data_IF_993112268858
#
_entry.id   IF_993112268858
#
_cell.length_a   1.000
_cell.length_b   1.000
_cell.length_c   1.000
_cell.angle_alpha   90.00
_cell.angle_beta   90.00
_cell.angle_gamma   90.00
#
_symmetry.space_group_name_H-M   'P 1'
#
loop_
_entity.id
_entity.type
_entity.pdbx_description
1 polymer ?
#
# COMPACT_ATOMS: atom_id res chain seq x y z
N UNK A 1 -10.31 -6.03 -1.61
CA UNK A 1 -10.22 -5.47 -0.05
C UNK A 1 -8.91 -5.23 -0.28
N UNK A 2 -8.21 -4.64 0.91
CA UNK A 2 -6.92 -4.06 1.02
C UNK A 2 -5.65 -5.11 0.70
N UNK A 3 -4.80 -4.71 -0.21
CA UNK A 3 -4.03 -5.31 -0.32
C UNK A 3 -2.85 -5.14 -0.37
N UNK A 4 -2.37 -3.70 0.13
CA UNK A 4 -1.48 -3.02 0.66
C UNK A 4 -2.03 -2.33 1.94
N UNK A 5 -0.60 -1.95 2.51
CA UNK A 5 -1.11 -1.55 4.60
C UNK A 5 0.58 -0.73 4.53
N UNK A 6 0.34 0.20 5.46
CA UNK A 6 1.28 0.97 5.91
C UNK A 6 2.56 0.19 6.22
N UNK A 7 3.84 0.62 6.26
CA UNK A 7 5.17 -0.21 6.57
C UNK A 7 4.98 -0.10 8.48
N UNK A 8 5.27 -0.75 8.63
CA UNK A 8 5.95 -1.13 10.42
C UNK A 8 6.58 0.05 10.75
N UNK A 9 6.86 0.37 11.58
CA UNK A 9 8.00 1.52 12.25
C UNK A 9 9.23 1.40 11.68
N UNK A 10 9.91 0.40 12.04
CA UNK A 10 11.44 -0.38 12.01
C UNK A 10 11.63 -0.30 10.13
N UNK A 11 10.98 0.10 9.07
CA UNK A 11 11.30 0.16 8.17
C UNK A 11 11.48 1.87 7.83
N UNK A 12 10.92 2.86 8.59
CA UNK A 12 11.17 4.03 8.51
C UNK A 12 12.48 4.98 9.29
N UNK A 13 13.01 3.66 10.24
CA UNK A 13 13.77 3.87 11.23
C UNK A 13 13.90 2.58 12.17
N UNK A 14 15.05 1.89 11.97
CA UNK A 14 14.88 0.46 12.71
C UNK A 14 15.62 0.49 14.14
N UNK A 15 15.91 1.84 15.10
CA UNK A 15 15.47 2.44 16.23
C UNK A 15 13.79 1.64 16.59
N UNK A 16 13.12 2.20 15.94
CA UNK A 16 11.95 1.60 16.04
C UNK A 16 10.91 0.67 16.48
N UNK A 17 11.83 -0.61 16.04
CA UNK A 17 11.81 -1.80 16.12
C UNK A 17 11.42 -1.80 17.78
N UNK A 18 12.27 -1.26 18.49
CA UNK A 18 12.31 -1.84 20.10
C UNK A 18 11.11 -0.72 20.44
N UNK A 19 10.27 -1.17 21.36
CA UNK A 19 9.20 -0.42 22.10
C UNK A 19 9.85 0.29 22.78
N UNK A 20 9.23 1.89 23.10
CA UNK A 20 9.55 2.45 24.18
C UNK A 20 8.75 3.59 24.18
N UNK A 21 8.15 4.39 25.35
CA UNK A 21 7.88 5.19 25.37
C UNK A 21 7.99 6.48 24.92
N UNK A 22 9.44 7.00 24.99
CA UNK A 22 10.68 7.53 24.37
C UNK A 22 10.80 8.00 23.22
N UNK A 23 10.17 6.52 21.95
CA UNK A 23 9.98 6.72 21.03
C UNK A 23 8.61 7.13 20.30
N UNK A 24 7.80 7.79 21.54
CA UNK A 24 6.54 8.20 21.47
C UNK A 24 6.64 9.76 20.99
N UNK A 25 5.94 10.15 20.20
CA UNK A 25 4.81 9.49 19.23
C UNK A 25 5.75 9.66 17.31
N UNK A 26 5.74 7.60 17.04
CA UNK A 26 5.98 7.85 16.09
C UNK A 26 5.47 8.20 14.85
N UNK A 27 5.97 9.24 14.38
CA UNK A 27 5.03 10.28 12.95
C UNK A 27 6.00 10.03 11.91
N UNK A 28 6.12 8.93 10.74
CA UNK A 28 6.99 9.21 9.62
C UNK A 28 7.05 10.76 8.82
N UNK A 29 8.46 11.12 7.98
CA UNK A 29 7.94 12.68 7.41
C UNK A 29 6.99 12.01 5.97
N UNK A 30 7.25 10.43 5.70
CA UNK A 30 6.18 10.40 4.55
C UNK A 30 5.67 8.88 5.01
N UNK A 31 4.41 8.50 4.43
CA UNK A 31 3.76 7.82 5.09
C UNK A 31 3.98 6.69 3.83
N UNK A 32 4.52 5.58 3.77
CA UNK A 32 5.29 4.18 2.90
C UNK A 32 4.29 3.03 3.07
N UNK A 33 3.63 2.65 1.76
CA UNK A 33 3.10 1.25 1.80
C UNK A 33 3.40 0.57 1.26
N UNK A 34 3.36 -0.66 1.46
CA UNK A 34 3.85 -2.01 1.42
C UNK A 34 2.62 -2.97 0.50
N UNK A 35 3.20 -3.82 -0.32
CA UNK A 35 2.06 -4.95 -0.36
C UNK A 35 2.02 -6.06 0.60
N UNK A 36 1.13 -6.53 1.54
CA UNK A 36 1.03 -7.46 1.93
C UNK A 36 1.24 -8.72 1.62
N UNK A 37 2.12 -9.46 2.18
CA UNK A 37 2.68 -10.75 2.04
C UNK A 37 1.67 -12.14 1.30
N UNK A 38 0.36 -11.80 2.10
CA UNK A 38 -0.91 -12.82 2.17
C UNK A 38 -0.92 -12.66 0.47
N UNK A 39 -1.71 -11.31 -0.07
CA UNK A 39 -1.81 -10.80 -0.95
C UNK A 39 -1.00 -10.76 -2.48
N UNK A 40 0.26 -10.91 -2.19
CA UNK A 40 1.29 -10.65 -3.56
C UNK A 40 1.33 -10.87 -5.03
N UNK A 41 0.44 -12.56 -4.60
CA UNK A 41 0.20 -12.82 -6.05
C UNK A 41 -1.16 -12.25 -6.76
N UNK A 42 -2.19 -11.81 -5.92
CA UNK A 42 -2.97 -11.28 -6.40
C UNK A 42 -2.50 -9.40 -6.92
N UNK A 43 -1.45 -8.94 -6.11
CA UNK A 43 -1.09 -7.79 -6.56
C UNK A 43 0.01 -7.81 -8.03
N UNK A 44 0.94 -9.16 -8.01
CA UNK A 44 1.29 -8.92 -9.15
C UNK A 44 0.42 -9.76 -10.36
N UNK A 45 -0.80 -10.13 -10.36
CA UNK A 45 -2.08 -10.01 -11.72
C UNK A 45 -2.14 -8.66 -11.67
N UNK A 46 -2.71 -7.93 -10.54
CA UNK A 46 -2.68 -6.75 -11.04
C UNK A 46 -1.88 -5.32 -11.50
N UNK A 47 -0.30 -5.75 -11.19
CA UNK A 47 0.88 -4.90 -12.01
C UNK A 47 1.02 -5.41 -13.14
N UNK A 48 0.77 -6.55 -13.55
CA UNK A 48 0.97 -7.23 -14.89
C UNK A 48 0.04 -6.64 -15.77
N UNK A 49 -1.11 -6.52 -15.47
CA UNK A 49 -2.63 -5.75 -16.50
C UNK A 49 -2.06 -4.86 -16.83
N UNK A 50 -1.51 -3.61 -15.33
CA UNK A 50 -1.39 -2.06 -15.36
C UNK A 50 -0.48 -1.95 -16.02
N UNK A 51 0.49 -2.47 -15.80
CA UNK A 51 1.74 -2.20 -16.58
C UNK A 51 1.80 -3.00 -18.44
N UNK A 52 0.66 -3.37 -18.77
CA UNK A 52 0.34 -4.40 -20.41
C UNK A 52 0.13 -2.49 -21.39
N UNK A 53 1.19 -2.90 -22.12
CA UNK A 53 1.40 -1.40 -23.06
C UNK A 53 -0.21 -1.65 -24.03
N UNK A 54 -1.23 -2.90 -24.00
CA UNK A 54 -1.98 -2.96 -24.82
C UNK A 54 -3.46 -1.94 -23.69
N UNK A 55 -3.33 -2.26 -22.61
CA UNK A 55 -4.32 -1.66 -21.83
C UNK A 55 -4.29 0.17 -21.97
N UNK A 56 -5.37 0.19 -22.69
CA UNK A 56 -6.02 1.49 -22.79
C UNK A 56 -6.17 2.37 -21.86
N UNK A 57 -7.22 1.94 -20.59
CA UNK A 57 -7.79 2.11 -19.73
C UNK A 57 -8.59 1.37 -18.50
N UNK A 58 -8.06 1.55 -17.38
CA UNK A 58 -8.08 1.10 -15.98
C UNK A 58 -9.49 1.84 -15.60
N UNK A 59 -10.40 0.95 -15.35
CA UNK A 59 -12.26 1.34 -14.77
C UNK A 59 -12.28 1.23 -13.48
N UNK A 60 -12.24 2.06 -12.40
CA UNK A 60 -12.18 1.87 -10.73
C UNK A 60 -13.81 1.37 -10.85
N UNK A 61 -13.69 0.09 -10.25
CA UNK A 61 -14.79 -0.52 -9.60
C UNK A 61 -15.09 -0.67 -8.57
N UNK A 62 -13.95 0.00 -7.32
CA UNK A 62 -14.40 0.11 -6.18
C UNK A 62 -15.59 0.92 -5.60
N UNK A 63 -15.89 0.55 -4.25
CA UNK A 63 -17.17 0.79 -3.69
C UNK A 63 -17.15 2.82 -3.72
N UNK A 64 -18.17 3.11 -3.97
CA UNK A 64 -18.52 4.55 -3.60
C UNK A 64 -18.07 5.25 -2.52
N UNK A 65 -17.48 5.29 -2.35
CA UNK A 65 -16.73 5.72 -0.67
C UNK A 65 -15.38 5.75 -0.88
N UNK A 66 -14.77 7.10 0.76
CA UNK A 66 -13.50 6.99 0.78
C UNK A 66 -12.70 5.40 1.14
N UNK A 67 -13.19 4.75 1.62
CA UNK A 67 -12.50 3.56 1.11
C UNK A 67 -12.01 2.68 0.10
N UNK A 68 -13.37 2.85 -0.34
CA UNK A 68 -13.41 1.94 -1.73
C UNK A 68 -11.79 2.72 -2.74
N UNK A 69 -11.94 4.19 -2.93
CA UNK A 69 -10.96 4.52 -3.53
C UNK A 69 -9.69 4.74 -2.99
N UNK A 70 -9.55 4.77 -1.81
CA UNK A 70 -8.23 4.60 -1.21
C UNK A 70 -7.43 3.28 -1.22
N UNK A 71 -8.29 2.27 -1.53
CA UNK A 71 -7.73 0.63 -1.94
C UNK A 71 -7.21 1.05 -3.34
N UNK A 72 -8.00 1.21 -4.40
CA UNK A 72 -7.86 0.68 -5.38
C UNK A 72 -6.41 2.21 -5.79
N UNK A 73 -7.02 3.14 -5.31
CA UNK A 73 -5.60 4.20 -5.61
C UNK A 73 -4.19 3.53 -4.89
N UNK A 74 -4.39 3.31 -3.98
CA UNK A 74 -3.13 2.59 -3.22
C UNK A 74 -2.82 1.45 -4.34
N UNK A 75 -2.88 0.72 -4.75
CA UNK A 75 -2.80 -0.24 -5.55
C UNK A 75 -2.21 0.22 -6.51
N UNK A 76 -2.78 1.25 -7.61
CA UNK A 76 -2.02 2.25 -8.51
C UNK A 76 -0.91 2.46 -8.63
N UNK A 77 -0.90 3.15 -7.31
CA UNK A 77 0.32 4.22 -7.22
C UNK A 77 1.48 3.37 -6.77
N UNK A 78 1.39 2.07 -6.34
CA UNK A 78 2.64 0.83 -5.92
C UNK A 78 2.85 -0.29 -7.49
N UNK A 79 2.28 -0.17 -8.02
CA UNK A 79 1.69 -0.93 -9.75
C UNK A 79 2.72 -0.15 -10.41
#
# INVERSE_FOLDING_TARGET
GHICQLVQPEKYDPSWKKWSLDTLPIIPDHFVYEVTKDKAKQYAVIKKLVSDPRVTEIIHAGDAGREGELIVRNILRLT
#
